data_IF_577015971987
#
_entry.id   IF_577015971987
#
_cell.length_a   1.000
_cell.length_b   1.000
_cell.length_c   1.000
_cell.angle_alpha   90.00
_cell.angle_beta   90.00
_cell.angle_gamma   90.00
#
_symmetry.space_group_name_H-M   'P 1'
#
loop_
_entity.id
_entity.type
_entity.pdbx_description
1 polymer ?
#
# COMPACT_ATOMS: atom_id res chain seq x y z
N UNK A 1 -4.37 -6.45 -23.86
CA UNK A 1 -2.80 -6.08 -23.38
C UNK A 1 -2.57 -6.62 -22.17
N UNK A 2 -1.07 -7.27 -21.89
CA UNK A 2 -0.67 -7.73 -20.92
C UNK A 2 -0.49 -6.60 -19.68
N UNK A 3 0.02 -5.58 -19.78
CA UNK A 3 0.05 -4.46 -18.78
C UNK A 3 -1.22 -3.72 -18.97
N UNK A 4 -0.89 -2.62 -17.29
CA UNK A 4 -2.00 -1.63 -17.17
C UNK A 4 -1.47 -0.25 -17.99
N UNK A 5 -0.70 0.06 -18.80
CA UNK A 5 -0.38 0.87 -19.78
C UNK A 5 1.13 0.81 -19.70
N UNK A 6 1.37 1.95 -20.89
CA UNK A 6 2.71 2.29 -21.33
C UNK A 6 3.26 3.37 -21.45
N UNK A 7 4.29 3.62 -20.81
CA UNK A 7 4.95 4.93 -20.39
C UNK A 7 6.83 4.94 -20.77
N UNK A 8 6.80 6.19 -21.97
CA UNK A 8 8.39 5.92 -22.37
C UNK A 8 8.81 4.89 -23.21
N UNK A 9 7.95 4.31 -23.50
CA UNK A 9 8.31 2.94 -24.44
C UNK A 9 8.38 1.61 -23.40
N UNK A 10 8.02 1.72 -22.38
CA UNK A 10 7.88 0.78 -21.51
C UNK A 10 6.74 0.39 -21.04
N UNK A 11 6.36 -1.22 -20.79
CA UNK A 11 5.15 -1.75 -20.30
C UNK A 11 5.11 -1.17 -18.35
N UNK A 12 4.08 -0.89 -18.62
CA UNK A 12 3.84 -0.36 -16.67
C UNK A 12 2.99 -1.29 -16.40
N UNK A 13 2.91 -1.85 -14.89
CA UNK A 13 2.45 -2.92 -14.54
C UNK A 13 2.32 -2.56 -12.90
N UNK A 14 0.58 -2.44 -12.90
CA UNK A 14 0.19 -1.77 -11.35
C UNK A 14 -0.31 -2.65 -10.98
N UNK A 15 0.85 -3.17 -9.15
CA UNK A 15 0.44 -4.03 -8.43
C UNK A 15 -0.75 -3.64 -7.50
N UNK A 16 -1.59 -4.60 -6.75
CA UNK A 16 -2.13 -4.46 -5.73
C UNK A 16 -1.15 -3.28 -5.02
N UNK A 17 -2.42 -2.17 -4.31
CA UNK A 17 -2.17 -1.45 -4.09
C UNK A 17 -2.49 -1.62 -2.03
N UNK A 18 -3.25 -2.32 -2.24
CA UNK A 18 -3.18 -2.86 -0.44
C UNK A 18 -2.46 -3.52 0.44
N UNK A 19 -1.22 -4.04 -0.26
CA UNK A 19 -0.82 -4.65 0.39
C UNK A 19 0.75 -4.43 -0.78
N UNK A 20 2.33 -5.10 0.12
CA UNK A 20 3.45 -5.38 -1.26
C UNK A 20 2.98 -6.46 -1.69
N UNK A 21 3.95 -6.17 -2.78
CA UNK A 21 3.99 -6.93 -3.90
C UNK A 21 5.20 -8.16 -3.48
N UNK A 22 4.81 -9.21 -4.20
CA UNK A 22 5.47 -10.55 -4.07
C UNK A 22 5.32 -11.33 -5.37
N UNK A 23 6.12 -12.41 -5.00
CA UNK A 23 7.01 -13.29 -6.06
C UNK A 23 5.45 -13.87 -6.58
N UNK A 24 4.70 -14.31 -5.83
CA UNK A 24 3.05 -15.18 -6.53
C UNK A 24 2.91 -13.59 -7.24
N UNK A 25 2.78 -12.80 -6.83
CA UNK A 25 2.01 -11.44 -8.01
C UNK A 25 2.37 -11.30 -8.95
N UNK A 26 3.44 -12.11 -9.14
CA UNK A 26 4.24 -12.20 -11.16
C UNK A 26 4.35 -13.05 -11.79
N UNK A 27 3.52 -14.17 -10.72
CA UNK A 27 2.81 -15.49 -11.89
C UNK A 27 1.87 -14.93 -13.32
N UNK A 28 0.71 -14.41 -12.59
CA UNK A 28 -0.10 -13.64 -13.59
C UNK A 28 0.43 -12.74 -14.32
N UNK A 29 1.48 -11.93 -14.36
CA UNK A 29 2.15 -10.79 -15.42
C UNK A 29 3.35 -12.16 -16.29
N UNK A 30 3.71 -12.94 -15.44
CA UNK A 30 4.39 -14.15 -16.53
C UNK A 30 4.03 -15.09 -17.44
N UNK A 31 2.65 -15.63 -17.23
CA UNK A 31 1.07 -16.10 -17.73
C UNK A 31 1.01 -15.36 -19.04
N UNK A 32 1.04 -14.27 -18.67
CA UNK A 32 0.48 -12.95 -19.99
C UNK A 32 1.53 -12.48 -20.54
N UNK A 33 2.87 -12.82 -20.47
CA UNK A 33 3.35 -11.79 -21.23
C UNK A 33 3.84 -12.37 -23.01
N UNK A 34 4.26 -11.83 -23.54
CA UNK A 34 4.20 -12.13 -25.60
C UNK A 34 4.86 -12.84 -25.88
N UNK A 35 5.21 -13.90 -25.10
CA UNK A 35 6.68 -14.96 -25.42
C UNK A 35 7.15 -14.97 -26.89
N UNK A 36 5.92 -15.31 -27.47
CA UNK A 36 5.98 -15.31 -29.60
C UNK A 36 6.52 -14.04 -29.88
N UNK A 37 6.35 -12.84 -29.13
CA UNK A 37 6.80 -11.79 -29.73
C UNK A 37 8.22 -11.63 -29.46
N UNK A 38 8.57 -11.80 -27.81
CA UNK A 38 10.09 -11.48 -27.18
C UNK A 38 10.95 -12.86 -27.94
N UNK A 39 10.60 -13.91 -28.62
CA UNK A 39 11.27 -14.50 -29.65
C UNK A 39 11.99 -13.98 -31.23
N UNK A 40 10.48 -13.75 -31.38
CA UNK A 40 11.19 -12.54 -32.66
C UNK A 40 11.87 -11.42 -32.56
N UNK A 41 11.84 -10.33 -31.66
CA UNK A 41 12.62 -9.60 -30.80
C UNK A 41 14.32 -10.54 -30.63
N UNK A 42 14.54 -10.96 -29.74
CA UNK A 42 15.56 -11.59 -29.70
C UNK A 42 16.03 -12.15 -30.92
N UNK A 43 15.75 -12.59 -31.74
CA UNK A 43 16.17 -13.22 -33.23
C UNK A 43 16.61 -11.80 -33.82
N UNK A 44 15.75 -11.22 -33.84
CA UNK A 44 16.12 -10.15 -34.57
C UNK A 44 16.78 -8.41 -34.18
N UNK A 45 17.37 -8.63 -32.34
CA UNK A 45 18.37 -7.58 -31.95
C UNK A 45 18.41 -8.19 -30.70
N UNK A 46 19.89 -9.56 -30.83
CA UNK A 46 20.15 -10.37 -29.53
C UNK A 46 20.88 -9.53 -28.10
N UNK A 47 21.34 -7.76 -28.72
CA UNK A 47 21.98 -7.77 -27.84
C UNK A 47 21.16 -6.43 -26.59
N UNK A 48 19.80 -5.89 -27.40
CA UNK A 48 18.98 -5.27 -26.99
C UNK A 48 17.48 -6.02 -26.02
N UNK A 49 16.95 -5.11 -24.85
CA UNK A 49 15.88 -5.89 -24.36
C UNK A 49 14.74 -6.22 -25.29
N UNK A 50 14.14 -7.56 -25.42
CA UNK A 50 13.30 -7.78 -25.89
C UNK A 50 12.08 -6.98 -25.41
N UNK A 51 12.17 -6.21 -23.56
CA UNK A 51 10.40 -5.90 -23.44
C UNK A 51 11.43 -4.71 -22.25
N UNK A 52 11.01 -3.55 -22.07
CA UNK A 52 10.94 -2.34 -21.10
C UNK A 52 10.04 -3.06 -19.71
N UNK A 53 9.87 -2.98 -18.79
CA UNK A 53 8.79 -3.29 -17.90
C UNK A 53 9.32 -2.62 -16.57
N UNK A 54 8.03 -1.19 -16.19
CA UNK A 54 8.07 -0.30 -14.96
C UNK A 54 7.08 -1.29 -13.74
N UNK A 55 7.40 -2.04 -13.10
CA UNK A 55 6.55 -2.59 -12.13
C UNK A 55 6.17 -1.40 -11.16
N UNK A 56 5.03 -0.93 -11.02
CA UNK A 56 4.86 -0.15 -9.43
C UNK A 56 4.33 -0.88 -8.66
N UNK A 57 4.44 -0.41 -7.85
CA UNK A 57 4.09 -1.41 -6.45
C UNK A 57 4.01 -0.21 -4.99
N UNK A 58 2.98 -0.65 -3.94
CA UNK A 58 3.36 -0.15 -2.48
C UNK A 58 4.16 -1.18 -1.57
N UNK A 59 5.44 -0.97 -2.25
CA UNK A 59 6.51 -2.05 -1.23
C UNK A 59 6.68 -3.19 -1.93
N UNK A 60 7.80 -3.96 -2.28
CA UNK A 60 7.88 -5.28 -2.42
C UNK A 60 9.50 -6.41 -1.41
N UNK A 61 8.88 -7.73 -1.90
CA UNK A 61 9.92 -8.35 -1.42
C UNK A 61 11.06 -7.92 -2.02
N UNK A 62 12.35 -8.15 -1.16
CA UNK A 62 13.73 -7.31 -1.86
C UNK A 62 14.39 -8.42 -2.96
N UNK A 63 14.17 -9.34 -3.03
CA UNK A 63 14.44 -10.07 -4.11
C UNK A 63 13.38 -10.05 -5.71
N UNK A 64 12.44 -9.80 -5.46
CA UNK A 64 11.35 -9.60 -6.53
C UNK A 64 11.95 -9.25 -7.97
N UNK A 65 13.22 -8.88 -7.90
CA UNK A 65 13.59 -7.97 -9.24
C UNK A 65 14.66 -9.04 -10.04
N UNK A 66 15.32 -9.26 -9.29
CA UNK A 66 15.75 -10.73 -9.13
C UNK A 66 15.29 -11.46 -9.68
N UNK A 67 14.43 -12.15 -9.10
CA UNK A 67 13.55 -13.27 -9.07
C UNK A 67 12.95 -13.45 -10.21
N UNK A 68 12.02 -12.40 -10.95
CA UNK A 68 11.62 -12.13 -12.43
C UNK A 68 12.79 -12.13 -13.41
N UNK A 69 14.26 -11.59 -12.98
CA UNK A 69 14.99 -11.94 -14.29
C UNK A 69 15.67 -13.08 -14.29
N UNK A 70 15.81 -13.95 -12.95
CA UNK A 70 16.33 -15.27 -13.28
C UNK A 70 15.53 -15.92 -13.80
N UNK A 71 14.00 -15.96 -13.50
CA UNK A 71 12.76 -17.51 -13.97
C UNK A 71 12.85 -16.65 -15.90
N UNK A 72 12.83 -15.76 -16.23
CA UNK A 72 12.67 -15.66 -17.89
C UNK A 72 13.93 -15.15 -18.53
N UNK A 73 15.54 -16.10 -17.37
CA UNK A 73 16.70 -15.77 -18.25
C UNK A 73 16.88 -15.70 -19.57
N UNK A 74 16.16 -16.73 -20.07
CA UNK A 74 15.69 -16.69 -21.45
C UNK A 74 16.08 -16.04 -22.38
N UNK A 75 15.02 -14.41 -21.65
CA UNK A 75 14.85 -13.15 -22.66
C UNK A 75 15.71 -12.17 -21.62
N UNK A 76 16.32 -11.17 -22.25
CA UNK A 76 17.16 -10.24 -21.93
C UNK A 76 15.91 -9.25 -21.31
N UNK A 77 15.25 -8.49 -20.00
CA UNK A 77 14.40 -8.03 -19.85
C UNK A 77 14.43 -6.75 -19.27
N UNK A 78 14.48 -5.65 -19.52
CA UNK A 78 15.06 -4.23 -18.71
C UNK A 78 14.03 -4.13 -17.59
N UNK A 79 14.22 -4.70 -16.63
CA UNK A 79 13.14 -4.41 -15.48
C UNK A 79 13.73 -3.15 -14.46
N UNK A 80 12.31 -2.30 -14.12
CA UNK A 80 12.42 -1.35 -13.49
C UNK A 80 11.27 -1.42 -12.28
N UNK A 81 11.74 -1.41 -10.95
CA UNK A 81 10.62 -1.61 -9.90
C UNK A 81 10.60 0.00 -9.26
N UNK A 82 9.38 0.72 -9.36
CA UNK A 82 9.00 1.85 -8.51
C UNK A 82 8.18 1.35 -7.45
N UNK A 83 8.94 1.52 -6.19
CA UNK A 83 8.21 1.67 -4.87
C UNK A 83 7.78 2.90 -4.74
N UNK A 84 6.52 2.95 -4.57
CA UNK A 84 6.10 4.56 -4.25
C UNK A 84 6.40 4.53 -2.46
N UNK A 85 6.49 3.63 -1.78
CA UNK A 85 6.61 3.82 -0.72
C UNK A 85 8.21 4.28 -0.17
N UNK A 86 9.00 4.00 -1.01
CA UNK A 86 11.21 4.19 -0.88
C UNK A 86 10.73 5.26 -2.11
N UNK A 87 10.48 5.78 -3.19
CA UNK A 87 10.87 6.36 -4.56
C UNK A 87 10.62 7.44 -3.97
N UNK A 88 9.10 7.71 -2.79
CA UNK A 88 9.42 9.30 -2.27
C UNK A 88 10.25 9.33 -1.59
N UNK A 89 10.93 10.83 -1.74
CA UNK A 89 11.73 10.67 -0.61
C UNK A 89 11.59 10.96 0.75
N UNK A 90 10.06 12.18 0.79
CA UNK A 90 9.54 12.62 1.81
C UNK A 90 8.93 11.15 2.75
N UNK A 91 8.73 9.87 2.14
CA UNK A 91 8.35 8.44 2.45
C UNK A 91 9.52 7.74 3.33
N UNK A 92 10.89 8.13 2.64
CA UNK A 92 12.11 7.48 2.85
C UNK A 92 12.37 7.34 4.84
N UNK A 93 11.96 7.91 5.29
CA UNK A 93 12.14 8.05 6.73
C UNK A 93 11.17 7.59 7.32
N UNK A 94 9.75 7.04 6.60
CA UNK A 94 8.98 6.67 7.38
C UNK A 94 8.11 5.53 6.94
N UNK A 95 8.52 4.47 7.77
CA UNK A 95 7.94 2.97 7.59
C UNK A 95 6.75 3.14 8.25
N UNK A 96 6.06 4.66 8.47
CA UNK A 96 5.01 5.01 9.15
C UNK A 96 3.67 4.67 8.84
N UNK A 97 2.88 4.44 9.44
CA UNK A 97 1.20 4.29 8.88
C UNK A 97 0.76 5.43 8.27
N UNK A 98 -0.31 5.47 6.98
CA UNK A 98 -0.65 6.32 6.86
C UNK A 98 -2.30 6.38 6.68
N UNK A 99 -3.16 7.22 6.74
CA UNK A 99 -4.40 7.14 7.16
C UNK A 99 -5.01 8.26 6.31
N UNK A 100 -6.53 7.87 5.25
CA UNK A 100 -7.40 8.92 4.53
C UNK A 100 -8.49 9.25 5.78
N UNK A 101 -8.54 10.57 6.45
CA UNK A 101 -9.44 10.95 7.40
C UNK A 101 -10.21 12.38 6.96
N UNK A 102 -11.52 12.22 6.82
CA UNK A 102 -12.08 13.24 6.11
C UNK A 102 -13.91 13.38 7.33
N UNK A 103 -13.71 15.00 7.04
CA UNK A 103 -15.35 15.35 7.32
C UNK A 103 -16.26 15.09 6.40
N UNK A 104 -16.94 14.67 6.53
CA UNK A 104 -18.24 14.85 5.67
C UNK A 104 -19.46 15.05 6.59
N UNK A 105 -20.25 16.45 6.11
CA UNK A 105 -21.01 17.17 6.89
C UNK A 105 -20.30 17.00 8.79
N UNK A 106 -21.54 16.79 9.12
CA UNK A 106 -21.17 16.34 11.09
C UNK A 106 -20.34 15.02 10.86
N UNK A 107 -19.85 14.17 10.20
CA UNK A 107 -19.56 13.25 10.23
C UNK A 107 -17.84 13.22 10.07
N UNK A 108 -16.84 12.71 11.22
CA UNK A 108 -15.19 12.07 10.85
C UNK A 108 -15.52 10.55 10.43
N UNK A 109 -15.01 10.64 9.13
CA UNK A 109 -15.24 9.40 8.33
C UNK A 109 -13.00 8.90 7.74
N UNK A 110 -13.41 7.70 8.83
CA UNK A 110 -11.68 7.13 7.91
C UNK A 110 -12.10 6.53 7.12
N UNK A 111 -11.28 6.67 5.81
CA UNK A 111 -11.63 6.15 4.33
C UNK A 111 -11.07 5.46 4.03
N UNK A 112 -10.15 4.75 4.55
CA UNK A 112 -8.31 3.74 4.52
C UNK A 112 -7.64 4.44 5.70
N UNK A 113 -6.85 3.18 6.17
CA UNK A 113 -5.88 3.01 6.75
C UNK A 113 -4.78 2.23 6.30
N UNK A 114 -3.39 2.75 6.30
CA UNK A 114 -2.75 1.65 5.85
C UNK A 114 -1.41 1.84 6.81
N UNK A 115 -1.23 0.47 7.65
CA UNK A 115 -0.70 0.40 8.86
C UNK A 115 1.00 -0.62 7.86
N UNK A 116 1.83 0.28 7.61
CA UNK A 116 2.99 -0.41 6.61
C UNK A 116 3.94 -2.10 7.31
N UNK A 117 3.91 -1.80 8.80
CA UNK A 117 4.38 -3.12 8.78
C UNK A 117 3.85 -3.36 9.34
N UNK A 118 2.48 -3.69 9.73
CA UNK A 118 1.47 -5.16 10.04
C UNK A 118 1.42 -5.15 8.23
N UNK A 119 0.75 -4.30 7.54
CA UNK A 119 0.51 -4.74 5.96
C UNK A 119 1.96 -5.75 5.14
N UNK A 120 3.04 -5.27 5.46
CA UNK A 120 4.20 -6.28 5.44
C UNK A 120 4.48 -7.08 5.76
N UNK A 121 4.14 -7.59 7.37
CA UNK A 121 4.27 -9.11 8.09
C UNK A 121 3.23 -9.66 7.56
N UNK A 122 2.05 -8.86 7.06
CA UNK A 122 1.00 -10.10 6.63
C UNK A 122 1.34 -10.62 5.46
N UNK A 123 1.66 -9.83 4.61
CA UNK A 123 2.17 -9.92 3.03
C UNK A 123 3.24 -11.60 3.51
N UNK A 124 4.30 -11.42 4.04
CA UNK A 124 4.70 -12.17 4.41
C UNK A 124 4.53 -13.81 4.86
N UNK A 125 3.97 -13.82 5.64
CA UNK A 125 2.04 -14.47 6.25
C UNK A 125 1.53 -15.19 5.16
N UNK A 126 1.64 -14.45 4.12
CA UNK A 126 0.56 -14.80 2.83
C UNK A 126 -0.78 -14.73 3.26
N UNK A 127 -1.17 -13.97 4.44
CA UNK A 127 -2.51 -13.15 4.78
C UNK A 127 -2.81 -12.12 3.92
N UNK A 128 -3.87 -12.01 4.33
CA UNK A 128 -4.40 -10.66 2.57
C UNK A 128 -5.47 -10.36 3.79
N UNK A 129 -6.21 -8.83 3.80
CA UNK A 129 -6.94 -7.92 4.44
C UNK A 129 -7.81 -7.23 3.61
N UNK A 130 -8.94 -7.65 3.57
CA UNK A 130 -9.64 -6.54 2.09
C UNK A 130 -10.34 -5.60 3.07
N UNK A 131 -10.65 -5.31 3.99
CA UNK A 131 -10.94 -4.20 4.89
C UNK A 131 -10.21 -4.10 5.62
N UNK A 132 -10.08 -2.43 5.69
CA UNK A 132 -8.81 -1.32 6.27
C UNK A 132 -8.75 -2.06 8.26
N UNK A 133 -10.10 -1.97 8.53
CA UNK A 133 -10.44 -2.02 9.95
C UNK A 133 -10.17 -3.64 10.71
N UNK A 134 -10.10 -4.68 9.51
CA UNK A 134 -9.33 -5.57 10.33
C UNK A 134 -7.92 -5.55 10.72
N UNK A 135 -7.03 -4.11 10.37
CA UNK A 135 -6.03 -4.10 10.69
C UNK A 135 -6.07 -3.04 12.23
N UNK A 136 -7.08 -2.70 12.95
CA UNK A 136 -7.02 -1.84 13.92
C UNK A 136 -7.43 -2.19 15.28
N UNK A 137 -6.88 -1.73 16.43
CA UNK A 137 -7.03 -2.35 17.43
C UNK A 137 -7.50 -1.70 17.95
N UNK A 138 -7.94 -0.39 17.96
CA UNK A 138 -8.28 0.82 18.59
C UNK A 138 -8.24 2.45 17.81
N UNK A 139 -9.18 2.75 18.31
CA UNK A 139 -9.22 4.58 17.16
C UNK A 139 -9.69 5.53 19.28
N UNK A 140 -8.99 6.37 18.86
CA UNK A 140 -9.56 7.34 19.94
C UNK A 140 -9.48 8.72 19.03
N UNK A 141 -10.22 9.68 19.93
CA UNK A 141 -10.58 10.66 18.88
C UNK A 141 -10.60 11.81 20.16
N UNK A 142 -9.99 13.02 20.25
CA UNK A 142 -10.19 13.86 21.15
C UNK A 142 -10.70 15.59 19.85
N UNK A 143 -12.05 15.80 20.56
CA UNK A 143 -12.67 16.95 19.45
C UNK A 143 -12.12 17.92 19.47
N UNK A 144 -11.70 18.38 20.85
CA UNK A 144 -11.18 19.70 21.26
C UNK A 144 -9.55 19.64 21.72
N UNK A 145 -8.85 18.70 20.70
CA UNK A 145 -6.69 19.06 20.90
C UNK A 145 -6.68 20.61 21.70
N UNK A 146 -5.70 20.40 22.45
CA UNK A 146 -5.10 21.45 23.10
C UNK A 146 -4.06 22.15 22.34
N UNK A 147 -3.53 21.48 21.20
CA UNK A 147 -1.97 21.47 21.04
C UNK A 147 -0.58 20.62 21.67
N UNK A 148 -1.09 19.93 23.00
CA UNK A 148 0.17 19.95 23.22
C UNK A 148 -0.29 18.07 24.04
N UNK A 149 -1.21 18.02 24.92
CA UNK A 149 -2.02 16.33 25.42
C UNK A 149 -3.08 16.03 24.35
N UNK A 150 -3.29 14.87 23.90
CA UNK A 150 -4.56 14.39 23.42
C UNK A 150 -5.03 13.81 24.34
N UNK A 151 -6.81 14.25 24.79
CA UNK A 151 -7.20 13.82 25.86
C UNK A 151 -8.54 13.19 25.26
N UNK A 152 -8.43 11.91 24.78
CA UNK A 152 -9.85 11.69 24.15
C UNK A 152 -11.04 11.26 24.80
N UNK A 153 -12.06 11.93 23.74
CA UNK A 153 -13.64 11.57 24.59
C UNK A 153 -13.66 10.18 23.88
N UNK A 154 -13.81 9.80 22.71
CA UNK A 154 -14.07 9.09 21.97
C UNK A 154 -12.88 7.37 21.99
N UNK A 155 -13.48 6.48 22.62
CA UNK A 155 -12.66 5.16 22.65
C UNK A 155 -13.39 4.21 21.98
N UNK A 156 -12.80 4.11 20.79
CA UNK A 156 -13.33 2.74 20.04
C UNK A 156 -12.35 1.22 20.04
N UNK A 157 -12.75 0.55 20.97
CA UNK A 157 -12.06 -0.94 21.37
C UNK A 157 -12.97 -1.80 21.06
N UNK A 158 -13.11 -2.63 19.55
CA UNK A 158 -13.21 -3.54 19.11
C UNK A 158 -13.41 -5.01 20.54
N UNK A 159 -14.64 -5.85 20.78
CA UNK A 159 -13.86 -7.37 21.14
C UNK A 159 -13.54 -8.22 19.82
N UNK A 160 -13.43 -9.49 20.40
CA UNK A 160 -12.98 -10.32 19.55
C UNK A 160 -13.12 -10.10 18.32
N UNK A 161 -14.53 -10.15 18.40
CA UNK A 161 -15.21 -10.84 16.89
C UNK A 161 -15.96 -9.48 16.38
N UNK A 162 -15.30 -8.43 16.72
CA UNK A 162 -16.33 -7.24 16.17
C UNK A 162 -14.88 -6.04 15.40
N UNK A 163 -15.06 -5.39 14.97
CA UNK A 163 -14.05 -4.08 14.34
C UNK A 163 -14.53 -2.72 14.16
N UNK A 164 -13.72 -1.54 14.41
CA UNK A 164 -13.71 -0.32 14.58
C UNK A 164 -14.96 -0.05 13.70
N UNK A 165 -15.70 1.07 14.30
CA UNK A 165 -16.47 1.78 13.24
C UNK A 165 -16.21 2.51 11.96
N UNK A 166 -15.46 3.36 12.32
CA UNK A 166 -14.59 3.94 11.40
C UNK A 166 -15.40 5.48 11.02
N UNK A 167 -16.22 5.85 11.44
CA UNK A 167 -17.35 6.47 11.33
C UNK A 167 -17.77 7.17 12.70
N UNK A 168 -17.79 8.56 12.93
CA UNK A 168 -17.84 9.19 14.49
C UNK A 168 -18.87 10.22 13.80
N UNK A 169 -19.73 10.83 14.64
CA UNK A 169 -20.45 11.70 15.06
C UNK A 169 -19.78 13.17 15.46
N UNK A 170 -19.75 14.05 15.15
CA UNK A 170 -18.56 15.25 14.95
C UNK A 170 -20.05 16.40 15.85
N UNK A 171 -19.12 16.54 17.55
CA UNK A 171 -20.12 17.59 18.26
C UNK A 171 -20.42 18.76 17.96
N UNK A 172 -21.35 19.41 18.10
CA UNK A 172 -21.24 20.60 17.69
C UNK A 172 -20.19 21.71 18.03
N UNK A 173 -19.41 21.54 19.20
CA UNK A 173 -18.82 22.10 19.95
C UNK A 173 -17.17 21.82 19.90
N UNK A 174 -17.07 20.90 18.74
CA UNK A 174 -15.39 20.25 18.31
C UNK A 174 -15.01 21.49 17.87
N UNK A 175 -13.61 21.15 18.36
CA UNK A 175 -12.50 22.81 17.83
C UNK A 175 -11.54 21.50 16.69
N UNK A 176 -10.40 21.86 16.87
CA UNK A 176 -9.51 20.84 16.16
C UNK A 176 -9.75 19.71 17.04
N UNK A 177 -9.60 18.65 15.55
CA UNK A 177 -9.82 17.12 16.21
C UNK A 177 -8.71 16.07 16.15
N UNK A 178 -8.13 15.24 17.04
CA UNK A 178 -6.73 14.90 16.80
C UNK A 178 -7.99 13.32 17.08
N UNK A 179 -6.80 12.29 15.73
CA UNK A 179 -7.50 10.83 15.99
C UNK A 179 -6.26 10.19 15.98
N UNK A 180 -6.46 9.26 16.93
CA UNK A 180 -5.03 8.35 17.14
C UNK A 180 -5.42 6.54 16.82
N UNK A 181 -5.05 6.25 15.46
CA UNK A 181 -5.08 5.10 14.88
C UNK A 181 -4.21 3.86 15.53
N UNK A 182 -4.47 2.76 16.26
CA UNK A 182 -3.58 1.95 17.24
C UNK A 182 -3.40 0.59 16.17
N UNK A 183 -2.54 -0.17 15.67
CA UNK A 183 -2.81 -1.52 14.82
C UNK A 183 -2.41 -2.63 15.80
N UNK A 184 -2.92 -3.85 14.94
CA UNK A 184 -2.11 -4.73 15.60
C UNK A 184 -0.89 -4.81 16.18
N UNK A 185 -0.30 -3.91 15.80
CA UNK A 185 1.31 -4.78 16.42
C UNK A 185 1.46 -3.67 17.27
N UNK A 186 0.31 -2.62 17.94
CA UNK A 186 0.83 -2.14 18.99
C UNK A 186 1.30 -0.57 18.58
N UNK A 187 1.40 -0.20 17.23
CA UNK A 187 1.73 1.03 16.84
C UNK A 187 0.74 2.14 16.63
N UNK A 188 1.07 3.15 16.32
CA UNK A 188 0.14 4.10 16.73
C UNK A 188 0.41 5.43 15.39
N UNK A 189 -0.55 6.09 14.98
CA UNK A 189 -0.60 7.04 14.09
C UNK A 189 -1.28 7.92 14.72
N UNK A 190 -0.62 9.37 14.90
CA UNK A 190 -1.91 10.31 15.55
C UNK A 190 -1.71 11.53 14.45
N UNK A 191 -3.10 11.90 13.93
CA UNK A 191 -3.19 13.37 12.96
C UNK A 191 -4.03 14.17 13.39
N UNK A 192 -4.27 15.41 12.94
CA UNK A 192 -5.20 16.52 13.27
C UNK A 192 -5.98 15.87 11.82
N UNK A 193 -7.43 16.76 12.14
CA UNK A 193 -8.12 16.71 10.89
C UNK A 193 -8.92 17.97 10.86
N UNK A 194 -8.43 18.85 9.79
CA UNK A 194 -9.10 20.14 9.44
C UNK A 194 -10.82 19.92 8.77
#
# INVERSE_FOLDING_TARGET
MYGDGELDGRMVKIMPVNRIATKADLEELKANLPYKTYEKRKAENPTQPVEKITIVCMGHEPDLKASLEQELSEYKLDIEIVDILRDKKDLQLKREAEAEIVREGNKLVIRAFYPMNLMQKLSLQKEYVEDWRQLVESIMIDWNYDGVVMQPTVTDVPDKKEIVSGIYDIPEDAGTIRVKITDLLSESLEMEVE
#
